data_IF_707835135496
#
_entry.id   IF_707835135496
#
_cell.length_a   1.000
_cell.length_b   1.000
_cell.length_c   1.000
_cell.angle_alpha   90.00
_cell.angle_beta   90.00
_cell.angle_gamma   90.00
#
_symmetry.space_group_name_H-M   'P 1'
#
loop_
_entity.id
_entity.type
_entity.pdbx_description
1 polymer ?
#
# COMPACT_ATOMS: atom_id res chain seq x y z
N UNK A 1 10.87 -6.30 11.72
CA UNK A 1 9.21 -6.52 10.35
C UNK A 1 8.41 -7.14 11.47
N UNK A 2 7.35 -5.98 11.55
CA UNK A 2 5.71 -7.08 11.75
C UNK A 2 5.36 -8.18 11.12
N UNK A 3 4.53 -9.12 11.91
CA UNK A 3 4.01 -10.18 11.38
C UNK A 3 2.29 -9.58 10.84
N UNK A 4 1.59 -11.03 10.65
CA UNK A 4 0.55 -10.54 9.51
C UNK A 4 -0.61 -10.17 10.61
N UNK A 5 -0.41 -10.91 12.06
CA UNK A 5 -1.43 -10.61 13.20
C UNK A 5 -0.62 -8.97 14.20
N UNK A 6 0.67 -9.17 14.14
CA UNK A 6 0.40 -7.60 14.59
C UNK A 6 -0.52 -6.50 13.50
N UNK A 7 0.32 -6.53 12.14
CA UNK A 7 -0.50 -5.91 11.23
C UNK A 7 -2.10 -5.69 11.67
N UNK A 8 -2.53 -6.94 11.93
CA UNK A 8 -4.06 -6.73 12.22
C UNK A 8 -4.69 -6.25 13.08
N UNK A 9 -3.73 -6.70 14.55
CA UNK A 9 -4.11 -6.33 15.87
C UNK A 9 -3.68 -4.29 15.40
N UNK A 10 -2.79 -3.99 14.83
CA UNK A 10 -3.06 -2.29 14.35
C UNK A 10 -4.02 -2.03 14.00
N UNK A 11 -4.29 -2.43 13.10
CA UNK A 11 -5.82 -2.07 12.15
C UNK A 11 -6.98 -2.27 12.86
N UNK A 12 -6.87 -3.34 13.93
CA UNK A 12 -8.24 -3.48 14.64
C UNK A 12 -8.16 -2.34 15.77
N UNK A 13 -7.09 -1.88 16.16
CA UNK A 13 -6.70 -0.95 17.16
C UNK A 13 -7.26 0.52 16.40
N UNK A 14 -6.76 0.90 15.57
CA UNK A 14 -6.90 1.89 14.44
C UNK A 14 -8.18 2.72 14.33
N UNK A 15 -8.96 1.51 14.23
CA UNK A 15 -10.65 1.14 13.45
C UNK A 15 -10.56 1.87 12.55
N UNK A 16 -9.93 1.78 11.68
CA UNK A 16 -10.10 2.66 10.49
C UNK A 16 -10.85 1.66 9.21
N UNK A 17 -12.00 2.39 8.75
CA UNK A 17 -12.23 1.51 7.16
C UNK A 17 -11.11 0.16 6.84
N UNK A 18 -10.42 0.75 6.04
CA UNK A 18 -8.70 0.41 6.06
C UNK A 18 -7.81 1.14 6.25
N UNK A 19 -6.95 0.31 7.08
CA UNK A 19 -5.19 0.27 7.42
C UNK A 19 -4.59 -0.59 6.46
N UNK A 20 -3.13 0.54 5.59
CA UNK A 20 -2.27 0.04 4.95
C UNK A 20 -0.65 -0.35 5.49
N UNK A 21 -0.63 -1.17 5.23
CA UNK A 21 1.15 -1.26 5.25
C UNK A 21 1.82 -1.53 3.61
N UNK A 22 3.02 -0.41 4.38
CA UNK A 22 4.49 -0.49 3.34
C UNK A 22 5.58 -1.48 3.62
N UNK A 23 5.73 -2.44 2.68
CA UNK A 23 6.54 -3.20 3.01
C UNK A 23 7.76 -2.99 1.85
N UNK A 24 9.16 -3.90 2.02
CA UNK A 24 9.80 -4.08 0.56
C UNK A 24 8.78 -4.82 -0.31
N UNK A 25 9.48 -4.58 -1.43
CA UNK A 25 9.02 -5.68 -2.64
C UNK A 25 9.34 -6.80 -2.50
N UNK A 26 8.45 -7.74 -2.81
CA UNK A 26 8.61 -8.99 -3.13
C UNK A 26 9.14 -9.89 -4.30
N UNK A 27 9.39 -9.11 -5.15
CA UNK A 27 9.74 -8.63 -6.57
C UNK A 27 10.80 -7.84 -7.40
N UNK A 28 11.59 -7.91 -8.13
CA UNK A 28 12.89 -7.11 -8.28
C UNK A 28 11.45 -6.24 -9.12
N UNK A 29 10.72 -6.59 -9.88
CA UNK A 29 9.72 -5.77 -10.86
C UNK A 29 9.21 -5.00 -10.21
N UNK A 30 9.04 -4.54 -8.67
CA UNK A 30 7.81 -3.83 -7.86
C UNK A 30 8.99 -3.06 -6.91
N UNK A 31 8.13 -1.66 -6.54
CA UNK A 31 9.04 -0.93 -5.91
C UNK A 31 8.78 -0.76 -4.46
N UNK A 32 7.33 -1.72 -3.82
CA UNK A 32 6.72 -1.75 -2.75
C UNK A 32 5.85 -2.62 -3.05
N UNK A 33 5.58 -3.42 -1.66
CA UNK A 33 4.34 -4.09 -1.24
C UNK A 33 3.72 -3.59 -0.36
N UNK A 34 2.27 -3.69 -0.86
CA UNK A 34 1.16 -3.67 0.23
C UNK A 34 0.41 -4.55 0.52
N UNK A 35 -0.06 -3.79 1.70
CA UNK A 35 -1.17 -5.20 2.58
C UNK A 35 -1.99 -4.17 2.89
N UNK A 36 -3.10 -4.69 3.09
CA UNK A 36 -4.20 -3.36 3.43
C UNK A 36 -5.05 -4.61 4.28
N UNK A 37 -5.78 -4.34 5.44
CA UNK A 37 -6.23 -4.71 6.20
C UNK A 37 -7.34 -3.67 6.85
N UNK A 38 -9.08 -4.08 6.92
CA UNK A 38 -9.77 -4.08 7.87
C UNK A 38 -9.79 -4.23 9.32
N UNK A 39 -10.52 -3.50 10.14
CA UNK A 39 -10.26 -4.19 11.58
C UNK A 39 -10.41 -5.43 11.82
N UNK A 40 -10.62 -6.11 10.90
CA UNK A 40 -11.02 -7.54 11.38
C UNK A 40 -10.54 -8.55 10.23
N UNK A 41 -10.06 -7.97 9.23
CA UNK A 41 -9.29 -9.22 8.34
C UNK A 41 -8.12 -8.61 6.93
N UNK A 42 -7.38 -9.42 6.45
CA UNK A 42 -6.69 -8.66 5.41
C UNK A 42 -7.36 -8.75 4.47
N UNK A 43 -7.01 -7.95 3.77
CA UNK A 43 -7.67 -7.35 1.70
C UNK A 43 -6.83 -7.98 0.94
N UNK A 44 -7.50 -8.53 -0.10
CA UNK A 44 -6.57 -8.78 -1.15
C UNK A 44 -6.38 -7.59 -2.43
N UNK A 45 -7.19 -6.66 -2.04
CA UNK A 45 -7.21 -5.32 -2.94
C UNK A 45 -8.23 -4.64 -2.34
N UNK A 46 -7.96 -2.98 -2.27
CA UNK A 46 -9.04 -2.26 -2.23
C UNK A 46 -8.76 -0.86 -3.52
N UNK A 47 -9.62 -0.24 -3.86
CA UNK A 47 -8.87 0.87 -5.19
C UNK A 47 -8.47 2.08 -4.03
N UNK A 48 -8.94 2.71 -3.07
CA UNK A 48 -9.28 4.01 -3.17
C UNK A 48 -7.51 4.05 -2.40
N UNK A 49 -7.65 2.60 -0.61
CA UNK A 49 -5.83 2.59 0.09
C UNK A 49 -4.75 2.08 -1.44
N UNK A 50 -4.56 1.94 -2.35
CA UNK A 50 -3.85 1.47 -3.05
C UNK A 50 -3.36 2.94 -3.74
N UNK A 51 -4.57 3.80 -4.26
CA UNK A 51 -4.17 5.12 -4.52
C UNK A 51 -3.13 5.95 -3.45
N UNK A 52 -4.10 6.14 -2.89
CA UNK A 52 -3.60 6.51 -1.41
C UNK A 52 -1.65 6.47 -1.20
N UNK A 53 -1.95 5.01 -0.78
CA UNK A 53 -0.51 4.39 -0.53
C UNK A 53 0.26 4.69 -1.74
N UNK A 54 0.02 4.97 -3.09
CA UNK A 54 0.70 4.86 -4.07
C UNK A 54 1.32 6.58 -4.39
N UNK A 55 0.49 7.64 -3.72
CA UNK A 55 0.74 9.22 -3.60
C UNK A 55 1.61 8.98 -2.15
N UNK A 56 1.25 8.71 -1.12
CA UNK A 56 2.39 8.49 0.02
C UNK A 56 3.35 8.18 0.19
N UNK A 57 3.30 6.86 -0.93
CA UNK A 57 5.53 6.57 -0.62
C UNK A 57 5.64 7.36 -2.06
N UNK A 58 5.49 8.32 -3.15
CA UNK A 58 6.15 8.48 -3.77
C UNK A 58 6.40 9.84 -2.99
N UNK A 59 5.56 10.86 -2.14
CA UNK A 59 5.43 11.99 -1.29
C UNK A 59 6.46 11.77 -0.82
N UNK A 60 6.98 10.83 0.09
CA UNK A 60 8.02 10.53 1.44
C UNK A 60 9.02 10.05 0.86
N UNK A 61 9.07 9.80 -0.55
CA UNK A 61 10.50 8.98 -1.27
C UNK A 61 10.77 8.09 -1.39
N UNK A 62 10.18 6.92 -0.76
CA UNK A 62 10.30 5.68 -1.10
C UNK A 62 9.88 4.63 -2.66
N UNK A 63 9.44 5.75 -3.24
CA UNK A 63 9.03 5.52 -4.32
C UNK A 63 9.25 6.52 -5.47
N UNK A 64 9.42 6.34 -6.72
CA UNK A 64 10.11 7.20 -7.47
C UNK A 64 8.77 7.07 -8.84
N UNK A 65 8.06 8.13 -9.44
CA UNK A 65 7.24 7.59 -10.48
C UNK A 65 8.44 7.34 -11.82
N UNK A 66 7.48 6.26 -12.14
CA UNK A 66 8.25 5.54 -13.71
C UNK A 66 7.37 6.62 -14.67
N UNK A 67 8.35 6.74 -15.59
CA UNK A 67 7.53 7.95 -16.48
C UNK A 67 6.98 6.41 -17.53
N UNK A 68 6.28 6.00 -17.49
CA UNK A 68 5.37 5.56 -18.33
C UNK A 68 5.19 6.58 -19.39
N UNK A 69 5.36 6.65 -20.55
CA UNK A 69 5.00 7.11 -21.99
C UNK A 69 3.35 7.10 -21.98
N UNK A 70 3.18 7.80 -20.76
CA UNK A 70 1.25 8.12 -20.77
C UNK A 70 1.34 9.37 -22.23
N UNK A 71 1.58 9.23 -23.80
CA UNK A 71 1.22 9.84 -24.49
C UNK A 71 -0.10 10.78 -24.20
N UNK A 72 0.00 11.76 -23.69
CA UNK A 72 -1.34 12.81 -23.41
C UNK A 72 -1.90 12.53 -24.83
N UNK A 73 -2.84 11.60 -25.28
CA UNK A 73 -3.38 11.81 -26.20
C UNK A 73 -4.65 12.59 -25.91
N UNK A 74 -4.76 14.01 -26.24
CA UNK A 74 -5.89 14.82 -25.82
C UNK A 74 -6.67 14.78 -27.48
#
# INVERSE_FOLDING_TARGET
>A
SLTAEEMQRIAAWTNLSETTFVLPPSSTNADYRLRIFTPRQELSFAGHPVIGSAHAVIESGHAVPRAASCAKSV
#
